data_IF_756712204486
#
_entry.id   IF_756712204486
#
_cell.length_a   1.000
_cell.length_b   1.000
_cell.length_c   1.000
_cell.angle_alpha   90.00
_cell.angle_beta   90.00
_cell.angle_gamma   90.00
#
_symmetry.space_group_name_H-M   'P 1'
#
loop_
_entity.id
_entity.type
_entity.pdbx_description
1 polymer ?
#
# COMPACT_ATOMS: atom_id res chain seq x y z
N UNK A 1 34.62 -14.03 21.60
CA UNK A 1 33.04 -12.22 20.96
C UNK A 1 33.28 -12.04 19.48
N UNK A 2 32.49 -12.91 18.84
CA UNK A 2 32.55 -12.59 17.24
C UNK A 2 32.31 -11.23 16.82
N UNK A 3 32.73 -10.76 16.12
CA UNK A 3 32.70 -9.52 15.39
C UNK A 3 31.85 -9.35 14.44
N UNK A 4 30.61 -8.19 14.30
CA UNK A 4 29.51 -8.37 13.79
C UNK A 4 29.93 -8.35 12.39
N UNK A 5 29.09 -9.06 11.19
CA UNK A 5 29.55 -8.93 10.54
C UNK A 5 29.07 -7.87 9.25
N UNK A 6 29.70 -7.73 8.15
CA UNK A 6 28.99 -6.49 7.88
C UNK A 6 27.34 -6.20 7.34
N UNK A 7 26.87 -7.42 7.35
CA UNK A 7 25.34 -7.58 7.05
C UNK A 7 24.35 -7.43 8.28
N UNK A 8 25.23 -7.37 9.51
CA UNK A 8 24.60 -6.93 10.32
C UNK A 8 24.77 -5.80 10.69
N UNK A 9 25.56 -4.74 10.57
CA UNK A 9 25.72 -3.23 10.65
C UNK A 9 24.64 -2.91 9.38
N UNK A 10 24.74 -3.26 8.16
CA UNK A 10 23.82 -2.70 7.22
C UNK A 10 22.34 -3.17 7.44
N UNK A 11 22.08 -4.38 8.24
CA UNK A 11 20.75 -4.72 8.95
C UNK A 11 20.22 -3.70 9.82
N UNK A 12 21.26 -3.35 11.02
CA UNK A 12 20.65 -2.06 11.99
C UNK A 12 21.20 -0.65 11.53
N UNK A 13 21.55 -0.58 10.76
CA UNK A 13 21.34 0.77 9.63
C UNK A 13 20.10 0.93 9.43
N UNK A 14 19.93 0.08 8.62
CA UNK A 14 18.42 -0.34 7.61
C UNK A 14 17.30 -0.11 8.79
N UNK A 15 17.28 -0.85 9.78
CA UNK A 15 16.63 -0.55 11.03
C UNK A 15 16.37 0.71 11.61
N UNK A 16 17.78 1.23 11.81
CA UNK A 16 17.18 2.82 12.39
C UNK A 16 16.60 3.81 11.74
N UNK A 17 16.94 3.64 9.92
CA UNK A 17 16.41 4.43 8.90
C UNK A 17 14.60 4.13 8.95
N UNK A 18 14.77 2.64 9.05
CA UNK A 18 13.10 2.33 9.16
C UNK A 18 12.56 3.05 10.59
N UNK A 19 12.79 3.20 11.22
CA UNK A 19 12.37 3.61 12.96
C UNK A 19 12.02 5.32 12.50
N UNK A 20 12.89 6.04 11.89
CA UNK A 20 12.80 7.50 11.30
C UNK A 20 11.50 7.31 10.36
N UNK A 21 11.72 6.75 9.51
CA UNK A 21 10.61 6.68 8.72
C UNK A 21 9.18 6.26 9.23
N UNK A 22 9.24 5.75 10.00
CA UNK A 22 7.72 5.52 10.91
C UNK A 22 7.64 6.04 11.48
N UNK A 23 8.54 6.96 12.77
CA UNK A 23 7.61 8.29 13.67
C UNK A 23 7.11 9.15 12.39
N UNK A 24 8.43 9.67 11.24
CA UNK A 24 7.23 10.97 10.26
C UNK A 24 6.14 10.01 9.89
N UNK A 25 5.92 9.13 9.20
CA UNK A 25 4.68 8.74 8.75
C UNK A 25 3.73 8.41 9.74
N UNK A 26 3.97 7.93 10.84
CA UNK A 26 2.94 7.64 12.30
C UNK A 26 2.30 9.09 12.38
N UNK A 27 3.46 9.42 12.83
CA UNK A 27 2.56 10.78 13.22
C UNK A 27 2.20 12.09 12.76
N UNK A 28 2.29 11.86 11.25
CA UNK A 28 1.59 12.26 10.12
C UNK A 28 0.32 11.86 9.85
N UNK A 29 0.25 10.54 9.85
CA UNK A 29 -1.06 9.76 9.55
C UNK A 29 -2.14 10.11 11.09
N UNK A 30 -1.58 9.62 12.28
CA UNK A 30 -2.51 10.77 13.54
C UNK A 30 -3.05 11.85 12.95
N UNK A 31 -2.06 12.76 12.85
CA UNK A 31 -2.57 13.66 12.74
C UNK A 31 -3.62 14.22 11.51
N UNK A 32 -3.28 13.12 10.43
CA UNK A 32 -4.50 13.20 9.35
C UNK A 32 -5.75 12.52 10.06
N UNK A 33 -5.44 11.64 10.78
CA UNK A 33 -7.13 11.18 11.43
C UNK A 33 -7.48 11.77 12.12
N UNK A 34 -7.25 13.18 12.98
CA UNK A 34 -7.36 13.48 14.13
C UNK A 34 -8.27 14.71 13.11
N UNK A 35 -7.95 15.21 12.37
CA UNK A 35 -8.51 16.21 11.34
C UNK A 35 -9.38 15.75 10.57
N UNK A 36 -9.54 14.69 10.18
CA UNK A 36 -10.66 14.11 9.10
C UNK A 36 -11.89 13.67 10.16
N UNK A 37 -11.32 13.27 11.48
CA UNK A 37 -12.24 13.62 12.56
C UNK A 37 -13.17 14.45 12.67
N UNK A 38 -12.23 15.80 13.32
CA UNK A 38 -12.83 17.29 13.27
C UNK A 38 -14.02 17.28 12.07
N UNK A 39 -13.63 16.98 11.05
CA UNK A 39 -14.40 17.94 9.67
C UNK A 39 -15.44 16.84 9.76
N UNK A 40 -15.24 15.21 10.44
CA UNK A 40 -16.95 14.72 9.91
C UNK A 40 -17.65 15.07 11.54
N UNK A 41 -17.09 15.51 12.54
CA UNK A 41 -18.65 16.20 13.14
C UNK A 41 -18.77 17.51 12.99
N UNK A 42 -17.90 18.30 12.56
CA UNK A 42 -18.65 19.54 12.13
C UNK A 42 -19.54 19.03 11.01
N UNK A 43 -19.30 18.37 10.13
CA UNK A 43 -20.43 17.75 8.79
C UNK A 43 -21.44 17.18 9.84
N UNK A 44 -21.42 16.39 10.91
CA UNK A 44 -22.41 15.82 11.46
C UNK A 44 -23.60 17.11 11.97
N UNK A 45 -22.79 18.03 12.55
CA UNK A 45 -23.47 19.04 13.81
C UNK A 45 -23.90 19.88 13.10
N UNK A 46 -23.48 21.09 11.60
CA UNK A 46 -23.84 21.86 11.44
C UNK A 46 -24.41 21.23 9.56
N UNK A 47 -25.22 21.14 9.31
CA UNK A 47 -26.18 20.81 7.93
C UNK A 47 -26.29 21.95 7.01
N UNK A 48 -25.69 23.57 7.94
CA UNK A 48 -26.00 24.89 7.19
C UNK A 48 -24.79 25.54 6.65
N UNK A 49 -23.64 25.64 7.65
CA UNK A 49 -22.62 26.69 7.17
C UNK A 49 -21.42 25.21 6.85
N UNK A 50 -20.53 26.14 5.78
CA UNK A 50 -19.48 25.63 5.21
C UNK A 50 -18.53 25.41 5.90
N UNK A 51 -18.13 23.76 5.38
CA UNK A 51 -16.88 23.11 6.17
C UNK A 51 -15.46 23.44 6.10
N UNK A 52 -15.37 25.28 5.76
CA UNK A 52 -14.37 25.99 5.09
C UNK A 52 -13.26 26.31 6.07
N UNK A 53 -13.08 25.81 7.76
CA UNK A 53 -12.12 26.90 8.60
C UNK A 53 -10.86 26.09 9.28
N UNK A 54 -10.76 24.45 8.91
CA UNK A 54 -9.35 23.89 9.88
C UNK A 54 -8.72 23.80 8.37
N UNK A 55 -8.07 24.26 8.48
CA UNK A 55 -7.02 24.08 7.37
C UNK A 55 -6.13 22.41 7.56
N UNK A 56 -5.77 21.39 6.59
CA UNK A 56 -5.15 20.74 6.87
C UNK A 56 -3.77 20.50 7.64
N UNK A 57 -3.57 19.56 8.49
CA UNK A 57 -1.89 19.40 9.23
C UNK A 57 -1.21 19.59 7.96
N UNK A 58 -0.10 20.37 8.48
CA UNK A 58 1.26 20.15 7.14
C UNK A 58 1.80 19.18 7.23
N UNK A 59 2.52 18.75 5.62
CA UNK A 59 3.02 17.52 5.41
C UNK A 59 4.63 17.76 5.97
N UNK A 60 4.99 16.84 6.72
CA UNK A 60 6.73 17.00 6.64
C UNK A 60 7.46 16.76 5.55
N UNK A 61 8.07 17.54 5.93
CA UNK A 61 9.23 18.25 4.61
C UNK A 61 9.58 16.73 3.96
N UNK A 62 9.92 15.07 4.44
CA UNK A 62 10.62 14.58 4.37
C UNK A 62 9.24 13.42 3.38
N UNK A 63 8.08 13.85 3.75
CA UNK A 63 7.56 13.34 2.47
C UNK A 63 7.06 14.09 1.09
N UNK A 64 7.44 15.18 1.61
CA UNK A 64 7.59 16.01 0.23
C UNK A 64 5.73 16.20 -0.48
N UNK A 65 6.20 15.93 -1.60
CA UNK A 65 4.50 15.40 -2.52
C UNK A 65 4.12 14.18 -2.23
N UNK A 66 4.61 13.22 -1.89
CA UNK A 66 3.94 12.04 -1.78
C UNK A 66 2.61 11.68 -0.94
N UNK A 67 1.92 11.17 -0.80
CA UNK A 67 0.95 10.60 0.12
C UNK A 67 1.51 9.92 1.10
N UNK A 68 1.09 9.75 2.40
CA UNK A 68 2.00 9.21 3.97
C UNK A 68 2.35 7.60 3.28
N UNK A 69 1.00 7.02 2.32
CA UNK A 69 1.14 5.64 2.13
C UNK A 69 2.08 5.33 1.12
N UNK A 70 2.55 6.55 -0.03
CA UNK A 70 3.64 6.32 -1.19
C UNK A 70 4.85 6.22 -0.27
N UNK A 71 5.13 7.27 0.85
CA UNK A 71 6.43 7.35 1.27
C UNK A 71 6.55 6.23 2.07
N UNK A 72 5.89 5.31 2.80
CA UNK A 72 5.35 4.27 3.52
C UNK A 72 6.39 2.97 2.36
N UNK A 73 5.32 3.06 1.38
CA UNK A 73 5.55 1.95 0.54
C UNK A 73 7.09 2.37 -0.06
N UNK A 74 7.61 3.12 -0.87
CA UNK A 74 8.85 3.43 -1.21
C UNK A 74 10.15 3.07 -0.16
N UNK A 75 9.84 3.73 1.18
CA UNK A 75 10.89 3.54 2.21
C UNK A 75 10.99 2.45 1.98
N UNK A 76 9.60 0.90 2.55
CA UNK A 76 9.63 -0.30 2.59
C UNK A 76 10.59 -0.81 1.73
N UNK A 77 10.45 -0.57 0.32
CA UNK A 77 10.94 -0.99 -1.00
C UNK A 77 12.23 -0.42 -1.38
N UNK A 78 13.05 0.26 -0.70
CA UNK A 78 14.29 0.76 -0.29
C UNK A 78 14.88 -0.45 0.11
N UNK A 79 14.36 -1.02 1.29
CA UNK A 79 15.12 -2.07 2.18
C UNK A 79 15.44 -3.30 1.10
N UNK A 80 16.60 -3.60 1.27
CA UNK A 80 17.08 -4.78 0.34
C UNK A 80 16.33 -6.15 0.62
N UNK A 81 15.88 -7.13 0.00
CA UNK A 81 14.97 -8.23 0.46
C UNK A 81 15.37 -8.84 0.66
N UNK A 82 17.02 -8.83 0.34
CA UNK A 82 18.03 -9.96 1.66
C UNK A 82 17.87 -9.32 3.02
N UNK A 83 17.81 -8.64 3.41
CA UNK A 83 17.66 -7.62 4.76
C UNK A 83 16.18 -7.24 5.41
N UNK A 84 15.37 -7.16 4.54
CA UNK A 84 14.19 -7.16 4.84
C UNK A 84 13.39 -8.00 6.15
N UNK A 85 13.76 -8.95 6.21
CA UNK A 85 13.35 -9.62 7.24
C UNK A 85 14.34 -9.74 8.44
N UNK A 86 14.99 -9.53 8.52
CA UNK A 86 16.00 -9.05 9.90
C UNK A 86 15.95 -7.34 10.16
N UNK A 87 15.61 -7.06 9.78
CA UNK A 87 15.06 -5.18 9.65
C UNK A 87 13.56 -5.22 10.44
N UNK A 88 12.85 -5.91 9.80
CA UNK A 88 11.54 -5.80 10.59
C UNK A 88 11.88 -6.75 12.33
N UNK A 89 12.77 -7.75 12.14
CA UNK A 89 12.28 -8.65 13.33
C UNK A 89 13.57 -7.74 14.56
N UNK A 90 14.01 -6.55 14.21
CA UNK A 90 14.78 -6.14 15.06
C UNK A 90 14.47 -5.04 15.58
N UNK A 91 12.81 -4.79 15.01
CA UNK A 91 12.48 -3.92 15.10
C UNK A 91 11.81 -3.68 16.60
N UNK A 92 11.72 -2.94 17.98
CA UNK A 92 11.20 -3.14 19.05
C UNK A 92 9.44 -2.50 18.85
N UNK A 93 9.26 -3.65 19.93
CA UNK A 93 7.54 -3.79 20.23
C UNK A 93 6.76 -2.75 19.46
N UNK A 94 7.44 -1.58 19.79
CA UNK A 94 6.09 -0.35 19.52
C UNK A 94 6.08 0.10 17.98
N UNK A 95 7.63 0.30 17.74
CA UNK A 95 7.33 0.59 15.98
C UNK A 95 7.20 -0.80 15.00
N UNK A 96 7.15 -2.02 15.39
CA UNK A 96 6.60 -3.17 15.01
C UNK A 96 4.69 -2.75 14.72
N UNK A 97 4.27 -2.14 15.83
CA UNK A 97 2.98 -2.13 15.85
C UNK A 97 2.49 -0.90 14.77
N UNK A 98 2.94 0.11 15.32
CA UNK A 98 2.89 1.16 14.04
C UNK A 98 3.33 1.23 13.02
N UNK A 99 4.50 0.42 12.07
CA UNK A 99 4.31 -0.44 11.41
C UNK A 99 3.59 -1.22 11.23
N UNK A 100 3.00 -1.92 11.29
CA UNK A 100 1.58 -2.95 10.78
C UNK A 100 0.39 -1.99 10.36
N UNK A 101 -0.15 -1.10 10.82
CA UNK A 101 -1.25 0.12 11.47
C UNK A 101 -0.91 1.07 9.90
N UNK A 102 0.55 1.42 9.07
CA UNK A 102 0.75 2.16 8.39
C UNK A 102 1.13 0.58 7.36
N UNK A 103 1.47 -0.08 7.20
CA UNK A 103 1.31 -1.31 6.22
C UNK A 103 0.05 -1.23 5.98
N UNK A 104 -1.32 -1.62 7.05
CA UNK A 104 -2.38 -1.94 6.49
C UNK A 104 -2.84 -0.65 5.96
N UNK A 105 -2.64 0.80 6.19
CA UNK A 105 -3.27 1.71 5.67
C UNK A 105 -2.94 1.50 4.01
N UNK A 106 -1.51 1.42 3.74
CA UNK A 106 -1.14 0.96 2.32
C UNK A 106 -2.24 -0.21 1.47
N UNK A 107 -1.95 -0.88 2.44
CA UNK A 107 -2.98 -2.32 1.60
C UNK A 107 -4.50 -1.64 1.53
N UNK A 108 -5.09 -0.93 2.69
CA UNK A 108 -6.00 -0.77 2.25
C UNK A 108 -6.99 0.53 1.20
N UNK A 109 -5.81 0.89 0.67
CA UNK A 109 -5.69 2.06 -0.14
C UNK A 109 -5.73 1.56 -1.55
N UNK A 110 -4.31 0.41 -1.56
CA UNK A 110 -4.49 -0.90 -2.74
C UNK A 110 -5.72 -1.62 -3.27
N UNK A 111 -6.65 -1.84 -1.80
CA UNK A 111 -7.63 -2.36 -1.70
C UNK A 111 -8.75 -1.36 -2.57
N UNK A 112 -8.94 -0.48 -1.77
CA UNK A 112 -9.83 0.60 -2.31
C UNK A 112 -10.55 0.48 -3.74
N UNK A 113 -8.65 0.94 -4.24
CA UNK A 113 -8.46 1.21 -5.74
C UNK A 113 -8.47 -0.36 -6.88
N UNK A 114 -8.79 -1.25 -6.39
CA UNK A 114 -8.67 -2.80 -6.65
C UNK A 114 -10.14 -2.91 -6.93
N UNK A 115 -11.25 -2.27 -5.91
CA UNK A 115 -12.59 -2.43 -6.23
C UNK A 115 -13.49 -0.92 -6.98
N UNK A 116 -12.64 -0.37 -6.56
CA UNK A 116 -12.97 0.86 -7.53
C UNK A 116 -12.94 0.81 -9.40
N UNK A 117 -11.80 0.02 -9.19
CA UNK A 117 -11.46 0.13 -11.29
C UNK A 117 -12.45 -1.12 -11.27
N UNK A 118 -12.70 -2.22 -10.40
CA UNK A 118 -14.08 -3.13 -10.98
C UNK A 118 -15.19 -2.78 -10.75
N UNK A 119 -15.58 -1.46 -10.40
CA UNK A 119 -17.06 -1.04 -10.45
C UNK A 119 -16.60 0.25 -11.50
N UNK A 120 -15.39 0.38 -12.33
CA UNK A 120 -15.11 1.80 -13.58
C UNK A 120 -15.30 1.11 -14.31
N UNK A 121 -14.89 -0.04 -14.59
CA UNK A 121 -14.98 -1.11 -16.25
C UNK A 121 -16.06 -0.72 -16.94
N UNK A 122 -16.98 -0.39 -16.05
CA UNK A 122 -18.07 0.25 -16.84
C UNK A 122 -18.46 1.91 -17.47
N UNK A 123 -17.78 2.49 -16.67
CA UNK A 123 -17.42 3.90 -17.63
C UNK A 123 -16.35 4.43 -17.40
N UNK A 124 -15.80 4.83 -18.04
CA UNK A 124 -14.04 5.73 -18.29
C UNK A 124 -13.10 5.64 -17.42
N UNK A 125 -12.30 5.30 -17.95
CA UNK A 125 -10.63 5.13 -17.24
C UNK A 125 -10.10 6.43 -16.40
N UNK A 126 -10.31 7.28 -15.18
CA UNK A 126 -10.03 7.91 -14.60
C UNK A 126 -8.59 8.01 -14.40
N UNK A 127 -7.45 8.64 -14.68
CA UNK A 127 -5.69 8.87 -15.06
C UNK A 127 -5.57 8.95 -13.40
N UNK A 128 -5.60 7.70 -12.69
CA UNK A 128 -5.26 7.66 -11.46
C UNK A 128 -3.65 7.46 -11.79
N UNK A 129 -2.58 8.05 -11.76
CA UNK A 129 -1.19 7.44 -11.38
C UNK A 129 -0.77 6.44 -10.69
N UNK A 130 -0.12 5.71 -11.04
CA UNK A 130 0.85 4.73 -9.96
C UNK A 130 0.45 5.08 -8.60
N UNK A 131 -0.02 3.94 -8.07
CA UNK A 131 -0.78 2.71 -7.68
C UNK A 131 -0.07 1.47 -7.92
N UNK A 132 0.60 1.32 -8.55
CA UNK A 132 0.73 -0.09 -9.12
C UNK A 132 1.06 -1.53 -8.39
N UNK A 133 0.58 -2.13 -8.43
CA UNK A 133 0.88 -3.57 -7.83
C UNK A 133 1.90 -4.17 -7.67
N UNK A 134 3.33 -3.46 -8.09
CA UNK A 134 4.01 -3.44 -7.55
C UNK A 134 4.73 -3.94 -6.33
N UNK A 135 4.09 -2.84 -5.25
CA UNK A 135 4.33 -2.67 -3.78
C UNK A 135 3.95 -4.13 -3.18
N UNK A 136 2.82 -5.16 -4.05
CA UNK A 136 2.51 -5.94 -2.75
C UNK A 136 3.00 -7.28 -2.12
N UNK A 137 4.06 -7.70 -2.85
CA UNK A 137 5.31 -8.28 -2.15
C UNK A 137 6.18 -8.29 -1.26
N UNK A 138 6.75 -6.78 -0.98
CA UNK A 138 7.30 -6.48 -0.26
C UNK A 138 6.41 -6.11 1.35
N UNK A 139 4.86 -5.38 1.13
CA UNK A 139 4.19 -5.15 2.18
C UNK A 139 3.51 -6.69 2.49
N UNK A 140 3.35 -7.49 2.30
CA UNK A 140 3.21 -9.16 2.41
C UNK A 140 4.11 -9.69 3.15
N UNK A 141 5.19 -9.80 3.16
CA UNK A 141 6.57 -9.94 3.49
C UNK A 141 6.94 -9.59 4.62
N UNK A 142 6.68 -8.06 4.64
CA UNK A 142 6.46 -7.43 5.92
C UNK A 142 5.15 -8.01 6.93
N UNK A 143 4.43 -7.83 6.99
CA UNK A 143 3.19 -8.50 7.24
C UNK A 143 3.60 -9.71 7.69
N UNK A 144 4.21 -10.49 7.06
CA UNK A 144 4.49 -12.11 7.32
C UNK A 144 5.83 -11.90 8.72
N UNK A 145 6.73 -11.06 8.30
CA UNK A 145 7.66 -11.21 8.96
C UNK A 145 7.46 -10.38 10.55
N UNK A 146 5.99 -9.18 10.97
CA UNK A 146 5.61 -8.92 11.75
C UNK A 146 4.95 -9.62 12.86
N UNK A 147 4.08 -10.61 11.94
CA UNK A 147 3.27 -11.82 12.46
C UNK A 147 4.27 -12.68 13.17
N UNK A 148 5.12 -13.43 12.68
CA UNK A 148 6.09 -14.41 12.94
C UNK A 148 6.82 -13.85 14.17
N UNK A 149 7.46 -12.55 14.17
CA UNK A 149 8.29 -12.46 15.30
C UNK A 149 7.11 -11.49 16.78
N UNK A 150 6.27 -11.22 16.03
CA UNK A 150 5.20 -9.68 17.19
C UNK A 150 4.10 -10.34 17.80
N UNK A 151 3.55 -11.23 17.08
CA UNK A 151 2.40 -11.89 17.12
C UNK A 151 1.82 -12.23 18.49
N UNK A 152 2.95 -13.07 19.41
CA UNK A 152 2.37 -13.41 20.73
C UNK A 152 2.35 -12.74 21.29
N UNK A 153 3.51 -11.66 21.29
CA UNK A 153 3.39 -10.39 22.39
C UNK A 153 1.98 -9.52 22.07
N UNK A 154 1.54 -9.47 20.84
CA UNK A 154 0.15 -8.70 20.90
C UNK A 154 -0.75 -9.76 21.21
N UNK A 155 -1.00 -10.69 21.01
CA UNK A 155 -2.09 -11.93 21.78
C UNK A 155 -1.97 -11.67 23.03
N UNK A 156 -0.50 -11.49 23.73
CA UNK A 156 -0.69 -11.01 25.38
C UNK A 156 -0.80 -10.22 25.41
N UNK A 157 -0.95 -8.91 25.34
CA UNK A 157 -1.32 -7.59 25.19
C UNK A 157 -2.73 -7.73 25.36
N UNK A 158 -3.47 -8.18 24.09
CA UNK A 158 -5.21 -8.37 24.03
C UNK A 158 -5.70 -9.03 24.93
N UNK A 159 -5.11 -9.91 25.33
CA UNK A 159 -5.56 -11.09 26.52
C UNK A 159 -5.18 -10.29 28.00
N UNK A 160 -4.45 -9.56 28.27
CA UNK A 160 -4.17 -8.69 29.49
C UNK A 160 -5.22 -7.15 29.41
N UNK A 161 -5.46 -6.73 28.45
CA UNK A 161 -6.57 -5.75 28.48
C UNK A 161 -7.80 -6.33 28.29
N UNK A 162 -8.99 -6.58 29.89
CA UNK A 162 -10.27 -6.62 30.17
C UNK A 162 -11.04 -6.41 29.39
N UNK A 163 -12.17 -7.02 28.63
CA UNK A 163 -12.93 -6.92 27.60
C UNK A 163 -13.87 -5.38 28.21
N UNK A 164 -13.36 -3.98 27.59
CA UNK A 164 -14.18 -3.43 27.58
C UNK A 164 -15.29 -3.53 27.03
N UNK A 165 -16.27 -3.96 27.23
CA UNK A 165 -17.74 -3.94 26.95
C UNK A 165 -18.66 -2.50 26.41
N UNK A 166 -18.02 -2.18 25.78
CA UNK A 166 -18.33 -1.35 24.52
C UNK A 166 -19.85 -1.64 24.21
N UNK A 167 -20.80 -0.85 23.96
CA UNK A 167 -22.12 -0.89 23.67
C UNK A 167 -22.07 -1.14 22.29
N UNK A 168 -22.98 -2.18 21.60
CA UNK A 168 -23.32 -2.21 20.54
C UNK A 168 -23.54 -0.94 19.46
N UNK A 169 -22.73 -0.45 19.07
CA UNK A 169 -23.64 0.54 18.02
C UNK A 169 -23.30 -0.06 16.67
N UNK A 170 -24.42 -0.21 15.79
CA UNK A 170 -24.21 -1.16 14.32
C UNK A 170 -23.79 -0.52 13.22
N UNK A 171 -22.67 0.13 12.88
CA UNK A 171 -22.47 1.15 12.30
C UNK A 171 -20.38 0.22 12.39
N UNK A 172 -19.94 -0.17 11.35
CA UNK A 172 -18.49 -1.24 11.44
C UNK A 172 -17.63 -0.12 10.83
N UNK A 173 -17.60 0.80 12.17
CA UNK A 173 -16.52 1.92 12.34
C UNK A 173 -15.99 2.10 13.45
N UNK A 174 -14.66 1.65 13.84
CA UNK A 174 -13.73 1.30 14.59
C UNK A 174 -14.57 2.66 16.10
N UNK A 175 -15.12 1.77 16.85
CA UNK A 175 -15.54 3.02 18.24
C UNK A 175 -14.76 3.63 18.92
N UNK A 176 -14.28 5.10 18.28
CA UNK A 176 -13.37 5.59 19.47
C UNK A 176 -13.52 5.63 20.66
N UNK A 177 -12.41 5.10 21.37
CA UNK A 177 -12.37 5.14 22.92
C UNK A 177 -11.00 6.09 23.08
N UNK A 178 -10.88 7.27 22.69
CA UNK A 178 -9.99 7.92 23.60
C UNK A 178 -10.05 7.87 24.97
N UNK A 179 -9.99 6.38 25.55
CA UNK A 179 -9.95 7.03 26.93
C UNK A 179 -8.66 7.60 27.34
N UNK A 180 -8.97 8.75 27.66
CA UNK A 180 -7.98 9.85 29.17
C UNK A 180 -6.84 9.13 29.21
N UNK A 181 -6.04 8.80 29.03
CA UNK A 181 -5.18 8.11 29.74
C UNK A 181 -4.90 9.13 30.46
N UNK A 182 -4.49 8.94 31.64
CA UNK A 182 -3.33 10.07 33.01
C UNK A 182 -2.20 10.10 32.39
N UNK A 183 -1.67 9.17 31.62
CA UNK A 183 -0.23 9.37 30.66
C UNK A 183 -0.27 10.34 29.36
N UNK A 184 -0.34 10.91 28.99
CA UNK A 184 -0.04 11.85 27.97
C UNK A 184 0.88 11.36 26.85
N UNK A 185 1.55 10.46 27.24
CA UNK A 185 1.83 9.52 25.86
C UNK A 185 1.34 8.53 25.52
N UNK A 186 0.11 7.85 26.07
CA UNK A 186 -1.08 6.80 26.15
C UNK A 186 -1.77 7.77 24.44
N UNK A 187 -2.22 9.36 25.05
CA UNK A 187 -3.23 10.23 24.31
C UNK A 187 -2.48 9.78 22.62
N UNK A 188 -1.41 9.74 22.18
CA UNK A 188 -1.19 9.33 20.91
C UNK A 188 -1.27 8.76 20.18
N UNK A 189 -1.95 7.59 20.76
CA UNK A 189 -1.98 6.08 20.34
C UNK A 189 -3.68 5.98 20.49
N UNK A 190 -4.09 6.30 18.98
CA UNK A 190 -5.55 5.86 18.71
C UNK A 190 -5.73 4.44 19.36
N UNK A 191 -6.90 4.41 19.82
CA UNK A 191 -6.62 3.32 20.22
C UNK A 191 -7.16 2.13 19.11
N UNK A 192 -6.22 1.55 18.41
CA UNK A 192 -6.11 0.63 17.17
C UNK A 192 -6.58 -0.63 17.87
N UNK A 193 -7.19 -1.32 17.45
CA UNK A 193 -7.54 -3.14 18.01
C UNK A 193 -6.57 -3.18 17.02
N UNK A 194 -5.58 -4.39 17.84
CA UNK A 194 -4.07 -4.38 16.88
C UNK A 194 -5.30 -6.12 16.05
N UNK A 195 -6.25 -7.07 16.59
CA UNK A 195 -7.18 -7.88 16.09
C UNK A 195 -7.90 -7.88 14.59
N UNK A 196 -8.22 -6.01 15.06
CA UNK A 196 -9.11 -5.97 14.24
C UNK A 196 -8.11 -5.67 12.71
N UNK A 197 -6.98 -4.88 13.17
CA UNK A 197 -5.89 -4.34 11.78
C UNK A 197 -5.82 -5.91 11.14
N UNK A 198 -5.36 -6.86 12.23
CA UNK A 198 -4.59 -8.36 11.14
C UNK A 198 -6.36 -8.93 10.60
N UNK A 199 -7.62 -8.74 11.20
CA UNK A 199 -8.44 -8.93 10.42
C UNK A 199 -8.68 -8.38 9.09
N UNK A 200 -8.75 -6.81 8.94
CA UNK A 200 -8.35 -6.34 7.81
C UNK A 200 -7.72 -6.44 6.89
N UNK A 201 -6.28 -6.50 7.59
CA UNK A 201 -4.55 -7.37 6.90
C UNK A 201 -5.30 -8.36 6.15
N UNK A 202 -5.61 -9.49 6.75
CA UNK A 202 -6.32 -10.65 6.06
C UNK A 202 -7.43 -10.40 5.00
N UNK A 203 -8.42 -9.82 5.09
CA UNK A 203 -9.08 -9.51 3.81
C UNK A 203 -8.28 -8.68 2.67
N UNK A 204 -7.39 -7.83 3.34
CA UNK A 204 -6.87 -6.86 2.02
C UNK A 204 -6.16 -8.02 1.49
N UNK A 205 -4.96 -8.68 1.81
CA UNK A 205 -4.17 -9.69 1.35
C UNK A 205 -4.95 -10.31 0.49
N UNK A 206 -5.81 -11.22 1.15
CA UNK A 206 -6.65 -12.35 0.54
C UNK A 206 -7.10 -11.48 -0.85
N UNK A 207 -7.62 -10.45 -0.72
CA UNK A 207 -8.56 -9.97 -2.20
C UNK A 207 -7.28 -9.46 -3.14
N UNK A 208 -6.70 -9.22 -2.86
CA UNK A 208 -5.29 -8.49 -3.82
C UNK A 208 -4.83 -9.90 -4.49
N UNK A 209 -4.37 -10.22 -3.56
CA UNK A 209 -3.45 -12.01 -3.78
C UNK A 209 -4.56 -12.79 -5.25
N UNK A 210 -5.53 -12.72 -4.54
CA UNK A 210 -7.03 -13.17 -5.75
C UNK A 210 -6.71 -12.37 -7.16
N UNK A 211 -7.54 -11.25 -6.89
CA UNK A 211 -7.21 -10.54 -7.82
C UNK A 211 -5.68 -10.28 -9.10
N UNK A 212 -5.00 -9.68 -8.68
CA UNK A 212 -3.68 -10.73 -9.30
C UNK A 212 -3.44 -12.13 -9.43
N UNK A 213 -4.25 -12.81 -8.89
CA UNK A 213 -4.35 -14.58 -9.61
C UNK A 213 -5.14 -14.23 -10.94
N UNK A 214 -6.36 -13.86 -10.30
CA UNK A 214 -6.96 -13.97 -12.02
C UNK A 214 -6.53 -13.35 -12.82
N UNK A 215 -5.87 -12.31 -13.06
CA UNK A 215 -5.69 -11.18 -13.94
C UNK A 215 -4.05 -12.39 -14.72
N UNK A 216 -3.12 -12.94 -14.00
CA UNK A 216 -2.22 -13.44 -14.52
C UNK A 216 -2.75 -14.41 -15.32
N UNK A 217 -3.78 -15.48 -14.66
CA UNK A 217 -4.40 -16.48 -15.34
C UNK A 217 -4.95 -16.13 -16.53
N UNK A 218 -5.83 -14.85 -16.46
CA UNK A 218 -6.50 -14.53 -18.10
C UNK A 218 -5.41 -13.94 -19.23
N UNK A 219 -4.62 -13.37 -18.29
CA UNK A 219 -3.73 -12.67 -19.18
C UNK A 219 -2.87 -14.01 -20.24
N UNK A 220 -2.44 -14.89 -19.19
CA UNK A 220 -1.67 -16.40 -19.61
C UNK A 220 -2.73 -16.67 -20.47
N UNK A 221 -3.77 -17.06 -20.82
CA UNK A 221 -4.83 -17.58 -21.37
C UNK A 221 -5.11 -17.40 -22.91
N UNK A 222 -5.01 -15.61 -22.65
CA UNK A 222 -5.08 -15.22 -23.81
C UNK A 222 -3.59 -15.19 -24.54
N UNK A 223 -2.48 -15.21 -24.02
CA UNK A 223 -1.21 -15.16 -24.87
C UNK A 223 -1.27 -16.83 -25.06
N UNK A 224 -1.39 -17.79 -24.57
CA UNK A 224 -1.92 -19.26 -25.26
C UNK A 224 -2.51 -19.39 -26.57
N UNK A 225 -3.33 -18.81 -26.37
CA UNK A 225 -4.29 -18.41 -27.72
C UNK A 225 -3.95 -17.85 -28.61
N UNK A 226 -3.49 -17.03 -28.59
CA UNK A 226 -2.63 -15.92 -29.61
C UNK A 226 -1.41 -16.65 -29.85
N UNK A 227 -0.82 -17.21 -29.30
CA UNK A 227 0.86 -18.39 -29.86
C UNK A 227 0.02 -19.38 -30.29
N UNK A 228 -0.74 -19.67 -30.40
CA UNK A 228 -2.07 -21.26 -31.16
C UNK A 228 -1.87 -20.65 -32.22
N UNK A 229 -2.48 -19.14 -32.40
CA UNK A 229 -3.12 -18.23 -33.48
C UNK A 229 -1.87 -18.28 -34.55
N UNK A 230 -0.33 -17.26 -33.72
CA UNK A 230 0.60 -17.30 -34.66
C UNK A 230 1.19 -18.74 -35.48
N UNK A 231 1.14 -19.81 -34.25
CA UNK A 231 1.52 -21.22 -34.57
C UNK A 231 0.48 -21.63 -35.73
N UNK A 232 -0.68 -21.65 -35.86
CA UNK A 232 -1.40 -22.29 -36.95
C UNK A 232 -1.29 -21.74 -38.44
N UNK A 233 -1.31 -20.00 -38.17
CA UNK A 233 -1.29 -19.12 -39.25
C UNK A 233 0.26 -19.55 -39.92
N UNK A 234 1.20 -19.95 -39.31
CA UNK A 234 2.82 -20.56 -39.82
C UNK A 234 2.69 -20.73 -41.11
N UNK A 235 1.85 -20.59 -42.13
CA UNK A 235 2.02 -19.92 -43.55
C UNK A 235 2.07 -18.86 -43.90
N UNK A 236 2.01 -17.86 -43.22
CA UNK A 236 2.69 -16.49 -43.15
C UNK A 236 4.07 -15.97 -42.76
N UNK A 237 4.59 -16.13 -44.20
CA UNK A 237 6.12 -15.80 -44.01
C UNK A 237 6.19 -14.54 -43.03
N UNK A 238 8.14 -15.06 -41.93
CA UNK A 238 7.97 -13.73 -41.26
C UNK A 238 8.52 -12.48 -41.90
N UNK A 239 7.72 -11.51 -41.55
CA UNK A 239 8.24 -9.81 -42.49
C UNK A 239 9.21 -10.02 -41.29
N UNK A 240 10.11 -10.21 -41.89
CA UNK A 240 11.64 -9.94 -40.97
C UNK A 240 11.81 -8.35 -40.94
N UNK A 241 12.42 -7.34 -40.31
CA UNK A 241 12.49 -6.45 -40.41
C UNK A 241 13.27 -5.74 -41.49
N UNK A 242 13.88 -6.09 -42.38
CA UNK A 242 14.02 -5.57 -43.65
C UNK A 242 13.02 -5.31 -44.36
N UNK A 243 11.99 -6.12 -44.53
CA UNK A 243 10.65 -5.77 -45.29
C UNK A 243 10.15 -4.66 -45.08
N UNK A 244 9.75 -4.54 -43.57
CA UNK A 244 9.62 -3.01 -42.79
C UNK A 244 10.23 -2.30 -43.47
N UNK A 245 10.89 -1.86 -43.74
CA UNK A 245 12.74 -1.21 -44.23
C UNK A 245 12.24 -0.65 -45.78
N UNK A 246 11.99 -1.52 -46.69
CA UNK A 246 11.59 -1.20 -47.71
C UNK A 246 10.44 -1.03 -48.36
N UNK A 247 9.41 -1.36 -47.16
CA UNK A 247 8.44 -0.57 -47.71
C UNK A 247 7.90 0.79 -47.20
N UNK A 248 8.79 1.18 -46.03
CA UNK A 248 8.93 2.38 -45.61
C UNK A 248 9.49 3.43 -47.31
N UNK A 249 10.54 2.92 -47.60
CA UNK A 249 10.86 4.12 -49.09
C UNK A 249 10.41 3.51 -50.27
N UNK A 250 9.92 2.51 -50.35
CA UNK A 250 8.97 2.74 -51.29
C UNK A 250 7.12 3.52 -50.96
N UNK A 251 6.88 3.80 -49.93
CA UNK A 251 6.15 4.79 -49.85
C UNK A 251 6.20 6.36 -49.66
N UNK A 252 7.37 6.59 -49.34
CA UNK A 252 7.97 7.90 -49.41
C UNK A 252 8.30 8.32 -50.98
N UNK A 253 8.84 7.46 -51.63
CA UNK A 253 8.82 7.64 -53.38
C UNK A 253 7.63 7.85 -54.01
N UNK A 254 6.90 7.40 -53.84
CA UNK A 254 5.63 7.69 -54.15
C UNK A 254 4.86 8.90 -53.63
N UNK A 255 5.42 9.80 -52.70
CA UNK A 255 4.88 11.40 -52.46
C UNK A 255 5.69 12.39 -53.42
N UNK A 256 6.71 12.05 -53.65
CA UNK A 256 7.27 13.37 -54.36
C UNK A 256 6.99 13.12 -55.92
N UNK A 257 6.00 12.73 -56.54
CA UNK A 257 5.79 12.48 -57.83
C UNK A 257 4.44 13.05 -58.22
N UNK A 258 3.64 13.49 -57.39
CA UNK A 258 2.26 14.38 -57.58
C UNK A 258 2.40 15.34 -57.12
N UNK A 259 3.32 16.28 -56.71
CA UNK A 259 3.58 17.68 -56.54
C UNK A 259 3.92 18.54 -57.94
N UNK A 260 3.02 18.63 -59.14
CA UNK A 260 3.94 20.09 -59.99
C UNK A 260 2.58 20.07 -60.63
#
# INVERSE_FOLDING_TARGET
MSRPTRKTFESLKSTEKLMEVIDIAYNYYIDLLKYNLAINEIKKEDKSQGSNNIPPPPSPLEIGEYSVQEYVLLSIQKISSNLLAEVVWSLPLLYAEKLLILVESVLKLMYDHSILNSKQLTENPINNKNLSFYGLEPLTRTVLCLVQTHFIHWISSINTISPIIGQNNSAGGYLNVWTKSSDPRNDRIPQYNIRSVLSNLKIYIHHLLKNQMEIVSLNNGILKILEQDAASNSSVKPITFDEITEQRKNKQSKKRRTSN
#
